data_IF_722984221469
#
_entry.id   IF_722984221469
#
_cell.length_a   1.000
_cell.length_b   1.000
_cell.length_c   1.000
_cell.angle_alpha   90.00
_cell.angle_beta   90.00
_cell.angle_gamma   90.00
#
_symmetry.space_group_name_H-M   'P 1'
#
loop_
_entity.id
_entity.type
_entity.pdbx_description
1 polymer ?
#
# COMPACT_ATOMS: atom_id res chain seq x y z
N UNK A 1 27.56 -28.82 33.85
CA UNK A 1 26.94 -27.58 33.70
C UNK A 1 25.65 -27.40 34.52
N UNK A 2 25.54 -26.46 35.28
CA UNK A 2 24.47 -25.97 35.65
C UNK A 2 23.41 -25.86 35.19
N UNK A 3 22.59 -26.60 35.72
CA UNK A 3 20.75 -26.93 35.52
C UNK A 3 20.20 -25.33 35.10
N UNK A 4 20.38 -24.87 36.16
CA UNK A 4 19.75 -23.15 35.81
C UNK A 4 20.37 -22.78 34.95
N UNK A 5 21.99 -22.12 34.62
CA UNK A 5 21.99 -21.55 33.38
C UNK A 5 21.50 -22.30 32.08
N UNK A 6 21.61 -23.76 31.92
CA UNK A 6 21.44 -24.48 30.73
C UNK A 6 19.51 -23.94 30.55
N UNK A 7 18.64 -23.71 31.40
CA UNK A 7 17.18 -23.84 31.55
C UNK A 7 16.61 -22.08 31.05
N UNK A 8 17.69 -20.98 31.86
CA UNK A 8 17.97 -19.79 31.29
C UNK A 8 18.42 -19.47 29.81
N UNK A 9 19.56 -20.04 29.08
CA UNK A 9 19.46 -19.94 28.26
C UNK A 9 18.74 -20.64 26.96
N UNK A 10 18.37 -21.67 27.28
CA UNK A 10 17.27 -21.84 26.48
C UNK A 10 15.75 -21.07 26.40
N UNK A 11 15.72 -21.05 27.50
CA UNK A 11 14.48 -19.85 27.54
C UNK A 11 14.85 -18.94 26.91
N UNK A 12 15.79 -17.82 26.92
CA UNK A 12 16.05 -16.65 26.45
C UNK A 12 16.40 -16.99 24.78
N UNK A 13 17.01 -17.86 24.52
CA UNK A 13 16.99 -18.02 22.65
C UNK A 13 15.47 -18.67 22.30
N UNK A 14 14.20 -19.24 22.86
CA UNK A 14 13.14 -19.69 22.56
C UNK A 14 12.45 -18.27 22.75
N UNK A 15 12.49 -17.46 23.93
CA UNK A 15 11.51 -16.06 23.32
C UNK A 15 12.16 -15.48 22.42
N UNK A 16 13.87 -15.34 21.71
CA UNK A 16 14.04 -14.43 20.44
C UNK A 16 13.54 -15.28 19.68
N UNK A 17 13.52 -16.35 19.28
CA UNK A 17 12.75 -17.46 18.00
C UNK A 17 11.38 -17.26 17.92
N UNK A 18 10.39 -17.05 19.31
CA UNK A 18 9.39 -16.71 18.67
C UNK A 18 8.70 -15.34 18.52
N UNK A 19 9.90 -14.19 18.75
CA UNK A 19 9.86 -12.93 18.34
C UNK A 19 10.56 -13.13 17.13
N UNK A 20 11.12 -13.68 16.37
CA UNK A 20 11.24 -13.61 14.70
C UNK A 20 10.40 -14.23 14.44
N UNK A 21 10.05 -15.61 14.74
CA UNK A 21 8.96 -15.89 13.97
C UNK A 21 7.45 -14.86 13.76
N UNK A 22 7.27 -14.49 15.08
CA UNK A 22 6.05 -13.46 14.82
C UNK A 22 6.10 -12.09 13.84
N UNK A 23 7.53 -11.26 13.37
CA UNK A 23 8.11 -10.33 13.06
C UNK A 23 7.88 -11.12 11.42
N UNK A 24 8.57 -12.28 11.22
CA UNK A 24 8.50 -12.83 9.80
C UNK A 24 6.87 -13.23 9.28
N UNK A 25 6.03 -13.55 9.75
CA UNK A 25 4.56 -13.35 9.80
C UNK A 25 4.19 -12.54 9.56
N UNK A 26 4.13 -11.26 10.36
CA UNK A 26 3.92 -9.91 9.96
C UNK A 26 4.52 -9.61 8.79
N UNK A 27 5.28 -9.69 8.37
CA UNK A 27 6.18 -9.33 7.03
C UNK A 27 5.80 -9.84 5.99
N UNK A 28 5.35 -11.20 6.05
CA UNK A 28 4.71 -12.21 4.79
C UNK A 28 3.24 -11.64 4.52
N UNK A 29 2.78 -11.18 5.64
CA UNK A 29 1.12 -10.81 5.44
C UNK A 29 1.69 -9.50 4.87
N UNK A 30 1.96 -8.49 5.35
CA UNK A 30 2.09 -7.19 4.42
C UNK A 30 2.87 -7.38 3.30
N UNK A 31 3.87 -8.14 3.10
CA UNK A 31 4.64 -8.88 1.23
C UNK A 31 3.09 -9.86 0.66
N UNK A 32 2.40 -10.40 1.31
CA UNK A 32 1.16 -11.29 0.66
C UNK A 32 0.08 -10.08 0.12
N UNK A 33 -0.02 -8.78 0.23
CA UNK A 33 -0.45 -7.35 -0.34
C UNK A 33 -1.03 -7.79 -1.03
N UNK A 34 -1.60 -8.03 -2.25
CA UNK A 34 -1.19 -7.65 -4.09
C UNK A 34 -0.86 -6.87 -3.74
N UNK A 35 -0.06 -6.58 -4.94
CA UNK A 35 0.19 -5.25 -5.59
C UNK A 35 -1.17 -5.12 -6.72
N UNK A 36 -1.94 -4.69 -6.09
CA UNK A 36 -3.86 -4.12 -6.83
C UNK A 36 -2.79 -3.17 -8.03
N UNK A 37 -2.84 -4.06 -9.08
CA UNK A 37 -2.70 -3.11 -10.09
C UNK A 37 -3.59 -1.79 -9.90
N UNK A 38 -3.54 -1.42 -9.05
CA UNK A 38 -4.28 -0.06 -9.53
C UNK A 38 -3.42 1.06 -10.47
N UNK A 39 -3.71 0.90 -11.63
CA UNK A 39 -3.50 1.43 -12.77
C UNK A 39 -2.39 3.09 -12.44
N UNK A 40 -1.11 3.04 -12.70
CA UNK A 40 -0.85 4.30 -12.87
C UNK A 40 -1.47 5.71 -13.70
N UNK A 41 -2.60 4.90 -14.12
CA UNK A 41 -3.89 5.93 -14.65
C UNK A 41 -4.04 6.39 -13.50
N UNK A 42 -5.16 5.91 -12.17
CA UNK A 42 -6.33 6.10 -11.29
C UNK A 42 -5.41 7.23 -10.23
N UNK A 43 -4.24 7.34 -9.78
CA UNK A 43 -3.11 8.36 -9.47
C UNK A 43 -3.37 9.79 -10.15
N UNK A 44 -3.27 9.45 -11.26
CA UNK A 44 -2.64 10.29 -12.07
C UNK A 44 -4.44 11.45 -12.25
N UNK A 45 -5.99 11.20 -12.79
CA UNK A 45 -6.66 11.77 -12.52
C UNK A 45 -6.90 12.94 -11.26
N UNK A 46 -7.11 12.09 -10.36
CA UNK A 46 -7.50 12.37 -8.89
C UNK A 46 -6.09 13.31 -8.32
N UNK A 47 -5.21 13.33 -8.74
CA UNK A 47 -4.38 14.70 -8.81
C UNK A 47 -3.75 15.91 -9.63
N UNK A 48 -4.54 15.53 -10.80
CA UNK A 48 -5.07 16.91 -11.66
C UNK A 48 -5.72 17.63 -11.23
N UNK A 49 -6.48 17.58 -10.35
CA UNK A 49 -7.61 18.72 -9.77
C UNK A 49 -8.15 19.27 -11.11
N UNK A 50 -9.31 18.71 -11.32
CA UNK A 50 -10.21 18.97 -12.75
C UNK A 50 -10.84 20.32 -12.48
N UNK A 51 -10.53 21.24 -13.62
CA UNK A 51 -11.24 22.40 -13.60
C UNK A 51 -12.29 22.44 -14.44
N UNK A 52 -13.42 23.38 -13.33
CA UNK A 52 -14.94 23.18 -13.42
C UNK A 52 -15.34 23.78 -14.50
N UNK A 53 -15.73 22.79 -15.38
CA UNK A 53 -16.41 22.97 -16.92
C UNK A 53 -17.60 24.32 -17.01
N UNK A 54 -17.05 25.78 -16.82
CA UNK A 54 -18.70 26.65 -16.74
C UNK A 54 -19.69 26.45 -17.21
N UNK A 55 -19.37 25.28 -18.70
CA UNK A 55 -20.63 25.01 -19.71
C UNK A 55 -20.99 23.89 -19.47
N UNK A 56 -20.54 23.07 -18.96
CA UNK A 56 -21.28 21.46 -18.41
C UNK A 56 -21.76 21.73 -16.88
N UNK A 57 -20.83 22.29 -16.27
CA UNK A 57 -21.04 22.34 -14.60
C UNK A 57 -20.11 21.15 -13.74
N UNK A 58 -19.52 20.28 -14.99
CA UNK A 58 -18.96 19.20 -14.65
C UNK A 58 -17.63 19.54 -14.15
N UNK A 59 -17.02 18.68 -13.55
CA UNK A 59 -15.30 18.76 -13.32
C UNK A 59 -14.33 18.01 -14.62
N UNK A 60 -14.03 18.27 -15.01
CA UNK A 60 -13.28 18.07 -15.79
C UNK A 60 -11.90 17.09 -15.77
N UNK A 61 -11.80 16.08 -15.25
CA UNK A 61 -11.23 14.82 -15.16
C UNK A 61 -10.14 14.65 -15.66
N UNK A 62 -9.60 15.47 -16.98
CA UNK A 62 -7.94 15.74 -17.13
C UNK A 62 -8.16 14.05 -18.34
N UNK A 63 -9.10 13.76 -18.48
CA UNK A 63 -9.35 12.61 -19.73
C UNK A 63 -9.72 13.08 -20.72
N UNK A 64 -10.47 14.08 -21.25
CA UNK A 64 -10.95 14.65 -22.28
C UNK A 64 -9.52 15.39 -22.93
N UNK A 65 -9.25 15.01 -24.21
CA UNK A 65 -7.96 14.85 -25.14
C UNK A 65 -8.40 17.09 -25.82
N UNK A 66 -7.50 17.48 -25.41
CA UNK A 66 -7.54 18.98 -25.48
C UNK A 66 -8.31 19.48 -26.92
N UNK A 67 -9.52 19.94 -27.30
CA UNK A 67 -10.75 20.09 -28.25
C UNK A 67 -11.57 19.18 -28.43
N UNK A 68 -12.01 18.10 -27.72
CA UNK A 68 -13.01 17.48 -27.85
C UNK A 68 -14.58 18.11 -27.57
N UNK A 69 -14.69 19.47 -27.01
CA UNK A 69 -15.56 20.17 -27.10
C UNK A 69 -15.62 20.81 -28.57
N UNK A 70 -15.75 20.19 -29.41
CA UNK A 70 -15.82 20.50 -30.68
C UNK A 70 -17.79 20.21 -31.16
N UNK A 71 -18.56 22.01 -31.41
CA UNK A 71 -19.79 22.12 -31.52
C UNK A 71 -20.23 20.81 -32.35
N UNK A 72 -21.20 20.36 -31.97
CA UNK A 72 -22.65 20.29 -32.97
C UNK A 72 -23.13 21.74 -32.83
#
# INVERSE_FOLDING_TARGET
MNQVIRNTLVGTLTVIRLGFDLLREGLALLASVPESTLGQDALSSAVRGGELNYRTGELDDGTDAAGWYERD
#
